data_IF_381555291586
#
_entry.id   IF_381555291586
#
_cell.length_a   1.000
_cell.length_b   1.000
_cell.length_c   1.000
_cell.angle_alpha   90.00
_cell.angle_beta   90.00
_cell.angle_gamma   90.00
#
_symmetry.space_group_name_H-M   'P 1'
#
loop_
_entity.id
_entity.type
_entity.pdbx_description
1 polymer ?
#
# COMPACT_ATOMS: atom_id res chain seq x y z
N UNK A 1 -27.31 20.23 14.30
CA UNK A 1 -27.07 20.09 12.67
C UNK A 1 -26.01 20.80 12.20
N UNK A 2 -24.74 19.98 12.92
CA UNK A 2 -23.45 20.12 12.16
C UNK A 2 -22.79 19.36 11.18
N UNK A 3 -23.39 19.96 9.97
CA UNK A 3 -22.54 19.34 8.55
C UNK A 3 -21.14 19.89 8.69
N UNK A 4 -20.62 19.08 9.06
CA UNK A 4 -19.26 18.77 9.09
C UNK A 4 -18.12 19.69 8.30
N UNK A 5 -17.46 20.81 8.68
CA UNK A 5 -16.00 21.42 7.99
C UNK A 5 -14.94 20.94 8.03
N UNK A 6 -14.88 19.55 7.01
CA UNK A 6 -14.07 18.39 6.78
C UNK A 6 -14.28 17.66 5.78
N UNK A 7 -13.71 17.72 4.71
CA UNK A 7 -14.27 17.14 3.26
C UNK A 7 -13.63 15.71 3.73
N UNK A 8 -14.62 14.54 3.97
CA UNK A 8 -14.42 13.48 3.78
C UNK A 8 -14.00 12.91 2.48
N UNK A 9 -13.42 13.80 1.55
CA UNK A 9 -13.38 13.25 0.13
C UNK A 9 -12.02 13.08 0.08
N UNK A 10 -10.99 12.34 0.26
CA UNK A 10 -9.34 11.93 -0.33
C UNK A 10 -9.28 12.00 -1.95
N UNK A 11 -8.60 12.90 -2.62
CA UNK A 11 -8.39 12.12 -4.25
C UNK A 11 -7.05 11.46 -4.12
N UNK A 12 -7.26 10.94 -4.52
CA UNK A 12 -6.16 10.02 -4.96
C UNK A 12 -5.78 9.35 -6.37
N UNK A 13 -4.81 10.23 -7.08
CA UNK A 13 -4.81 10.50 -8.57
C UNK A 13 -5.87 10.39 -9.15
N UNK A 14 -6.64 9.42 -9.60
CA UNK A 14 -7.80 9.50 -11.04
C UNK A 14 -8.82 9.02 -9.72
N UNK A 15 -9.00 8.07 -8.29
CA UNK A 15 -9.51 7.45 -7.31
C UNK A 15 -10.36 8.54 -5.93
N UNK A 16 -11.35 8.71 -6.02
CA UNK A 16 -11.66 9.09 -4.59
C UNK A 16 -11.79 8.34 -3.15
N UNK A 17 -10.69 8.36 -2.69
CA UNK A 17 -11.09 7.52 -0.82
C UNK A 17 -11.80 8.63 -0.22
N UNK A 18 -13.14 7.80 0.41
CA UNK A 18 -14.46 8.18 1.22
C UNK A 18 -13.85 8.18 2.63
N UNK A 19 -13.51 8.71 3.65
CA UNK A 19 -12.82 9.24 4.89
C UNK A 19 -14.07 9.30 6.02
N UNK A 20 -15.13 8.90 5.39
CA UNK A 20 -16.35 8.88 5.96
C UNK A 20 -16.52 7.57 7.40
N UNK A 21 -15.99 6.99 7.32
CA UNK A 21 -15.62 5.03 7.47
C UNK A 21 -14.16 5.34 7.55
N UNK A 22 -13.67 3.70 8.79
CA UNK A 22 -12.27 3.61 9.00
C UNK A 22 -12.02 2.58 7.60
N UNK A 23 -10.91 2.62 7.38
CA UNK A 23 -9.98 2.38 6.17
C UNK A 23 -8.88 1.19 6.42
N UNK A 24 -8.87 0.26 6.10
CA UNK A 24 -7.57 -0.46 6.06
C UNK A 24 -6.97 -0.31 5.31
N UNK A 25 -5.55 -0.13 5.19
CA UNK A 25 -4.35 0.17 4.66
C UNK A 25 -3.38 -1.22 4.72
N UNK A 26 -3.48 -2.04 3.01
CA UNK A 26 -2.41 -2.73 3.07
C UNK A 26 -0.84 -2.25 2.80
N UNK A 27 0.43 -2.92 3.62
CA UNK A 27 1.44 -1.91 3.35
C UNK A 27 2.06 -3.44 2.35
N UNK A 28 2.65 -2.96 1.41
CA UNK A 28 3.55 -3.59 0.18
C UNK A 28 4.72 -3.14 0.24
N UNK A 29 5.57 -3.64 0.90
CA UNK A 29 7.66 -3.42 1.11
C UNK A 29 7.91 -4.04 -0.03
N UNK A 30 8.03 -3.40 -1.59
CA UNK A 30 8.84 -4.00 -2.13
C UNK A 30 10.30 -3.64 -2.33
N UNK A 31 11.05 -4.33 -1.44
CA UNK A 31 12.50 -3.81 -0.78
C UNK A 31 13.48 -5.10 -1.41
N UNK A 32 14.72 -5.16 -1.86
CA UNK A 32 14.92 -6.33 -2.86
C UNK A 32 15.34 -7.36 -2.05
N UNK A 33 15.39 -6.74 -0.75
CA UNK A 33 15.55 -7.87 0.43
C UNK A 33 14.84 -8.87 1.22
N UNK A 34 13.09 -8.50 0.88
CA UNK A 34 12.12 -9.08 0.97
C UNK A 34 12.01 -9.87 0.34
N UNK A 35 12.57 -10.37 -0.89
CA UNK A 35 11.86 -11.55 -2.41
C UNK A 35 13.24 -12.00 -2.90
N UNK A 36 14.27 -12.51 -2.29
CA UNK A 36 15.40 -12.69 -2.89
C UNK A 36 15.69 -13.89 -3.31
N UNK A 37 14.67 -14.51 -3.93
CA UNK A 37 15.34 -16.12 -4.48
C UNK A 37 15.11 -16.26 -6.22
N UNK A 38 14.31 -15.17 -7.05
CA UNK A 38 14.92 -14.92 -8.33
C UNK A 38 14.23 -13.97 -9.08
N UNK A 39 14.93 -13.17 -9.66
CA UNK A 39 14.44 -12.40 -10.93
C UNK A 39 13.96 -11.34 -10.66
N UNK A 40 13.89 -10.01 -11.18
CA UNK A 40 12.57 -8.76 -11.35
C UNK A 40 11.54 -9.34 -11.97
N UNK A 41 10.93 -9.94 -12.46
CA UNK A 41 10.33 -10.69 -12.63
C UNK A 41 8.87 -11.52 -11.49
N UNK A 42 9.84 -12.31 -11.01
CA UNK A 42 9.33 -13.00 -9.79
C UNK A 42 9.31 -12.30 -8.80
N UNK A 43 9.67 -11.26 -8.65
CA UNK A 43 9.57 -9.93 -7.71
C UNK A 43 8.54 -9.26 -7.76
N UNK A 44 8.08 -9.40 -9.42
CA UNK A 44 6.85 -8.24 -10.15
C UNK A 44 5.72 -9.27 -9.33
N UNK A 45 5.94 -10.35 -9.82
CA UNK A 45 4.90 -11.64 -9.55
C UNK A 45 4.00 -11.66 -8.16
N UNK A 46 5.31 -11.71 -7.29
CA UNK A 46 5.27 -11.89 -5.83
C UNK A 46 4.52 -10.37 -5.16
N UNK A 47 4.82 -9.73 -5.37
CA UNK A 47 4.44 -7.91 -5.12
C UNK A 47 2.72 -7.83 -5.40
N UNK A 48 2.69 -8.44 -6.65
CA UNK A 48 0.87 -8.66 -7.36
C UNK A 48 -0.02 -8.87 -6.62
N UNK A 49 0.61 -10.37 -6.45
CA UNK A 49 -0.43 -11.48 -5.14
C UNK A 49 -0.23 -11.17 -3.95
N UNK A 50 0.76 -10.51 -3.35
CA UNK A 50 0.67 -10.26 -2.18
C UNK A 50 -0.32 -9.18 -1.86
N UNK A 51 -0.40 -7.79 -3.00
CA UNK A 51 -1.47 -6.87 -3.05
C UNK A 51 -2.94 -7.53 -3.41
N UNK A 52 -3.46 -8.42 -4.46
CA UNK A 52 -4.20 -9.16 -4.39
C UNK A 52 -4.62 -10.04 -3.26
N UNK A 53 -3.99 -10.66 -2.08
CA UNK A 53 -4.63 -11.25 -1.13
C UNK A 53 -5.04 -10.13 -0.31
N UNK A 54 -4.41 -8.74 0.38
CA UNK A 54 -4.84 -7.89 1.07
C UNK A 54 -5.80 -7.36 0.37
N UNK A 55 -6.22 -7.36 -0.89
CA UNK A 55 -7.35 -6.58 -1.25
C UNK A 55 -9.00 -7.36 -1.17
N UNK A 56 -8.18 -9.20 -1.31
CA UNK A 56 -9.34 -10.14 -0.79
C UNK A 56 -9.60 -10.04 0.31
N UNK A 57 -8.24 -9.56 1.58
CA UNK A 57 -8.89 -9.56 3.13
C UNK A 57 -9.33 -8.40 3.76
N UNK A 58 -9.50 -7.79 2.41
CA UNK A 58 -10.66 -6.18 2.84
C UNK A 58 -9.80 -5.02 3.30
N UNK A 59 -8.66 -4.80 2.16
CA UNK A 59 -7.58 -3.45 2.34
C UNK A 59 -8.37 -2.77 1.22
N UNK A 60 -8.89 -1.55 1.62
CA UNK A 60 -9.21 -0.32 0.59
C UNK A 60 -8.30 0.50 -0.21
N UNK A 61 -7.34 0.25 0.93
CA UNK A 61 -5.86 0.93 0.21
C UNK A 61 -4.67 0.32 -0.39
N UNK A 62 -3.53 0.35 -0.69
CA UNK A 62 -2.40 -0.17 -0.47
C UNK A 62 -1.08 0.68 -0.95
N UNK A 63 -0.12 1.03 0.39
CA UNK A 63 1.14 1.98 0.39
C UNK A 63 2.23 0.80 -0.10
N UNK A 64 2.75 1.60 -1.33
CA UNK A 64 3.85 0.69 -1.69
C UNK A 64 5.10 1.77 -1.37
N UNK A 65 5.92 0.69 -0.73
CA UNK A 65 7.36 1.37 -0.47
C UNK A 65 7.98 0.32 -1.47
N UNK A 66 9.18 1.22 -1.78
CA UNK A 66 10.66 0.23 -2.19
C UNK A 66 11.90 0.62 -1.42
N UNK A 67 11.77 1.02 -0.72
CA UNK A 67 13.03 1.52 -0.19
C UNK A 67 12.39 1.62 1.90
N UNK A 68 13.61 0.86 2.11
CA UNK A 68 13.35 0.66 3.51
C UNK A 68 13.84 1.59 4.55
N UNK A 69 12.94 2.11 5.64
CA UNK A 69 13.30 3.36 6.26
C UNK A 69 13.67 2.92 7.95
N UNK A 70 14.17 1.49 8.29
CA UNK A 70 13.80 0.94 9.24
C UNK A 70 15.59 1.43 9.92
N UNK A 71 15.66 1.52 11.05
CA UNK A 71 17.25 2.04 11.38
C UNK A 71 18.14 0.58 11.11
N UNK A 72 19.27 1.34 10.37
CA UNK A 72 20.08 0.62 9.62
C UNK A 72 20.14 0.09 8.16
N UNK A 73 18.36 0.20 8.01
CA UNK A 73 18.52 -0.09 5.94
C UNK A 73 19.84 0.85 5.36
N UNK A 74 20.22 0.15 4.20
CA UNK A 74 21.34 0.31 3.72
C UNK A 74 20.68 0.99 2.55
N UNK A 75 20.95 2.44 2.12
CA UNK A 75 19.94 3.60 0.75
C UNK A 75 20.67 2.79 -0.30
N UNK A 76 19.25 3.08 -1.22
CA UNK A 76 19.49 2.60 -2.24
C UNK A 76 19.76 3.22 -3.27
#
# INVERSE_FOLDING_TARGET
MTSALYPTRLPCGNRVLDLAHTHVMGILNATPDSFSDGGRYSQLDAALRHAEAMVQAGATLIDVGGESTRPGARPV
#
